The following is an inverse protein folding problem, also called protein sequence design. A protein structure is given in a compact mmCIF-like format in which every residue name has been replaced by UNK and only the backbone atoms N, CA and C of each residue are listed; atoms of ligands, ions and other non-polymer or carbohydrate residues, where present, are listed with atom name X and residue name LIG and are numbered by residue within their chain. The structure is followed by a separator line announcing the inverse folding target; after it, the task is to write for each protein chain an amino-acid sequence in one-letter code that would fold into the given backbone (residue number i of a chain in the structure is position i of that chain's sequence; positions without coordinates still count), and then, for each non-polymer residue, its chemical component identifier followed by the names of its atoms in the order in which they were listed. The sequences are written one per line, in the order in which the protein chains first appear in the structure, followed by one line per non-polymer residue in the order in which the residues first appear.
data_IF_683810107675
#
_entry.id   IF_683810107675
#
_cell.length_a   1.000
_cell.length_b   1.000
_cell.length_c   1.000
_cell.angle_alpha   90.00
_cell.angle_beta   90.00
_cell.angle_gamma   90.00
#
_symmetry.space_group_name_H-M   'P 1'
#
loop_
_entity.id
_entity.type
_entity.pdbx_description
1 polymer ?
#
# COMPACT_ATOMS: atom_id res chain seq x y z
N UNK A 1 -8.33 -15.47 4.84
CA UNK A 1 -7.78 -16.45 3.44
C UNK A 1 -6.35 -16.66 3.10
N UNK A 2 -5.12 -15.93 4.34
CA UNK A 2 -3.69 -16.24 4.52
C UNK A 2 -3.44 -16.88 6.12
N UNK A 3 -4.70 -17.32 6.48
CA UNK A 3 -4.47 -18.08 8.33
C UNK A 3 -3.94 -17.13 9.30
N UNK A 4 -4.11 -15.90 8.62
CA UNK A 4 -4.50 -14.80 10.19
C UNK A 4 -6.04 -14.80 10.71
N UNK A 5 -5.47 -15.09 12.22
CA UNK A 5 -6.36 -14.84 12.94
C UNK A 5 -6.59 -13.43 14.13
N UNK A 6 -7.75 -12.75 14.31
CA UNK A 6 -8.15 -11.82 14.89
C UNK A 6 -8.53 -12.46 16.08
N UNK A 7 -7.26 -12.64 16.85
CA UNK A 7 -7.62 -12.71 18.54
C UNK A 7 -7.99 -11.49 19.49
N UNK A 8 -7.84 -10.89 18.90
CA UNK A 8 -8.47 -9.41 19.96
C UNK A 8 -8.99 -8.41 18.94
N UNK A 9 -9.66 -7.28 19.70
CA UNK A 9 -9.61 -6.18 18.67
C UNK A 9 -10.13 -4.78 20.06
N UNK A 10 -9.70 -3.75 19.65
CA UNK A 10 -9.56 -3.01 20.50
C UNK A 10 -9.85 -1.25 19.83
N UNK A 11 -11.06 -0.88 20.17
CA UNK A 11 -11.21 0.58 19.99
C UNK A 11 -10.80 1.48 20.97
N UNK A 12 -9.99 2.84 20.18
CA UNK A 12 -9.81 3.73 20.32
C UNK A 12 -10.91 4.99 20.16
N UNK A 13 -11.37 5.09 21.79
CA UNK A 13 -11.86 6.54 21.26
C UNK A 13 -11.29 7.88 21.63
N UNK A 14 -10.95 8.57 20.78
CA UNK A 14 -10.90 9.82 21.03
C UNK A 14 -12.07 10.70 21.51
N UNK A 15 -11.36 10.94 23.10
CA UNK A 15 -12.53 12.02 23.74
C UNK A 15 -12.47 13.51 23.55
N UNK A 16 -11.73 14.02 22.64
CA UNK A 16 -11.57 15.39 22.15
C UNK A 16 -10.49 16.30 22.67
N UNK A 17 -9.77 15.98 23.96
CA UNK A 17 -9.18 16.91 25.31
C UNK A 17 -8.08 17.67 24.41
N UNK A 18 -7.79 18.74 24.49
CA UNK A 18 -6.77 19.89 24.22
C UNK A 18 -5.56 19.06 23.48
N UNK A 19 -5.40 18.39 22.11
CA UNK A 19 -4.69 17.36 21.78
C UNK A 19 -3.54 18.23 21.31
N UNK A 20 -3.42 19.50 21.26
CA UNK A 20 -2.30 20.42 20.93
C UNK A 20 -1.50 21.04 21.91
N UNK A 21 -1.77 20.57 23.34
CA UNK A 21 -1.49 20.68 24.41
C UNK A 21 -0.37 20.08 25.00
N UNK A 22 0.49 20.50 25.58
CA UNK A 22 1.79 19.29 25.67
C UNK A 22 1.29 18.42 26.46
N UNK A 23 0.32 18.83 27.65
CA UNK A 23 0.01 17.96 28.15
C UNK A 23 -1.44 16.64 27.72
N UNK A 24 -1.46 17.08 26.79
CA UNK A 24 -2.62 16.25 25.60
C UNK A 24 -1.85 15.11 24.96
N UNK A 25 -0.78 15.66 24.62
CA UNK A 25 0.29 14.76 23.45
C UNK A 25 0.83 13.73 24.24
N UNK A 26 1.35 14.22 25.67
CA UNK A 26 1.71 13.45 26.71
C UNK A 26 0.58 12.40 27.09
N UNK A 27 -0.49 13.20 27.25
CA UNK A 27 -1.86 11.65 27.79
C UNK A 27 -1.54 10.34 26.59
N UNK A 28 -1.51 11.17 25.71
CA UNK A 28 -1.79 9.87 24.83
C UNK A 28 -0.83 8.96 25.11
N UNK A 29 0.50 9.27 24.41
CA UNK A 29 1.84 8.30 24.84
C UNK A 29 1.67 7.69 25.81
N UNK A 30 1.60 8.07 27.29
CA UNK A 30 1.41 7.11 28.20
C UNK A 30 0.25 6.07 28.58
N UNK A 31 -0.82 6.70 27.65
CA UNK A 31 -1.95 5.55 27.53
C UNK A 31 -1.62 4.40 26.61
N UNK A 32 -0.57 4.65 25.68
CA UNK A 32 -0.57 3.41 24.39
C UNK A 32 -0.26 1.71 25.31
N UNK A 33 0.96 1.88 26.23
CA UNK A 33 1.31 0.64 26.69
C UNK A 33 0.10 -0.14 27.43
N UNK A 34 -0.75 0.64 28.52
CA UNK A 34 -1.92 0.54 28.94
C UNK A 34 -3.24 0.04 28.22
N UNK A 35 -3.32 0.40 27.47
CA UNK A 35 -4.25 0.29 26.22
C UNK A 35 -3.94 -1.19 25.56
N UNK A 36 -3.01 -1.26 25.21
CA UNK A 36 -2.78 -2.36 24.99
C UNK A 36 -2.04 -3.77 26.00
N UNK A 37 -2.71 -3.39 27.67
CA UNK A 37 -1.94 -4.70 28.02
C UNK A 37 -2.99 -5.51 28.47
N UNK A 38 -4.22 -5.46 28.14
CA UNK A 38 -5.04 -6.55 28.16
C UNK A 38 -5.47 -7.46 26.49
N UNK A 39 -4.41 -6.62 25.86
CA UNK A 39 -4.72 -7.77 24.53
C UNK A 39 -4.42 -9.31 24.74
N UNK A 40 -5.36 -10.09 24.29
CA UNK A 40 -4.68 -11.82 24.23
C UNK A 40 -3.33 -11.75 23.59
N UNK A 41 -2.84 -12.74 23.76
CA UNK A 41 -1.40 -13.37 23.25
C UNK A 41 -1.50 -13.15 21.67
N UNK A 42 -0.51 -12.53 21.07
CA UNK A 42 -0.91 -12.00 19.78
C UNK A 42 0.76 -11.71 18.91
N UNK A 43 0.89 -12.33 18.15
CA UNK A 43 2.10 -11.99 17.31
C UNK A 43 2.28 -10.65 16.79
N UNK A 44 1.35 -9.90 16.33
CA UNK A 44 1.48 -8.46 15.07
C UNK A 44 0.42 -7.71 15.99
N UNK A 45 0.67 -6.69 16.02
CA UNK A 45 -0.81 -6.07 16.25
C UNK A 45 -0.41 -4.99 15.00
N UNK A 46 -2.61 -4.71 14.59
CA UNK A 46 -2.43 -4.09 13.40
C UNK A 46 -3.19 -2.95 13.96
N UNK A 47 -2.82 -1.80 13.38
CA UNK A 47 -3.34 -0.50 13.92
C UNK A 47 -4.15 0.17 12.77
N UNK A 48 -5.49 0.41 13.17
CA UNK A 48 -6.55 1.01 11.89
C UNK A 48 -6.43 2.48 12.11
N UNK A 49 -5.97 3.74 12.01
CA UNK A 49 -6.18 4.66 12.74
C UNK A 49 -6.30 6.06 11.33
N UNK A 50 -7.94 5.57 10.75
CA UNK A 50 -7.87 6.76 9.95
C UNK A 50 -7.82 8.07 9.90
N UNK A 51 -7.79 8.42 11.09
CA UNK A 51 -8.59 9.86 11.56
C UNK A 51 -7.10 10.33 11.74
N UNK A 52 -5.83 9.65 12.00
CA UNK A 52 -4.34 9.82 12.03
C UNK A 52 -4.19 10.58 13.39
N UNK A 53 -4.96 9.93 14.64
CA UNK A 53 -4.94 10.51 16.04
C UNK A 53 -4.29 10.14 17.17
N UNK A 54 -3.95 8.63 16.73
CA UNK A 54 -3.35 7.73 18.29
C UNK A 54 -2.02 7.09 16.95
N UNK A 55 -2.14 6.36 15.98
CA UNK A 55 -2.05 5.30 15.49
C UNK A 55 -0.26 5.46 15.44
N UNK A 56 0.15 6.85 15.09
CA UNK A 56 1.75 6.88 14.85
C UNK A 56 2.34 7.23 16.24
N UNK A 57 1.39 7.26 17.53
CA UNK A 57 2.43 6.60 18.88
C UNK A 57 2.35 5.15 19.05
N UNK A 58 1.60 4.55 18.52
CA UNK A 58 1.97 3.16 18.58
C UNK A 58 3.05 2.19 18.81
N UNK A 59 3.73 2.68 17.86
CA UNK A 59 5.03 1.89 17.54
C UNK A 59 5.88 2.01 18.65
N UNK A 60 6.68 1.25 19.20
CA UNK A 60 7.55 1.17 20.77
C UNK A 60 6.76 1.68 21.92
N UNK A 61 5.61 1.36 21.86
CA UNK A 61 4.52 2.13 22.90
C UNK A 61 3.67 0.81 23.45
N UNK A 62 3.53 -0.24 23.00
CA UNK A 62 2.87 -1.30 23.20
C UNK A 62 2.97 -2.10 24.97
N UNK A 63 2.66 -3.02 25.04
CA UNK A 63 2.66 -3.33 26.41
C UNK A 63 3.63 -4.88 26.24
N UNK A 64 2.95 -5.66 25.54
CA UNK A 64 4.02 -6.35 24.92
C UNK A 64 4.53 -6.18 23.62
N UNK A 65 6.34 -6.33 23.07
CA UNK A 65 6.88 -5.91 22.28
C UNK A 65 6.76 -6.66 21.00
N UNK A 66 5.29 -6.44 20.07
CA UNK A 66 5.15 -6.78 19.01
C UNK A 66 5.18 -6.03 18.22
N UNK A 67 5.93 -6.70 16.68
CA UNK A 67 5.77 -5.83 15.78
C UNK A 67 4.52 -5.36 15.64
N UNK A 68 4.43 -3.73 15.09
CA UNK A 68 3.28 -2.87 14.48
C UNK A 68 3.20 -2.50 13.21
N UNK A 69 1.82 -2.89 12.86
CA UNK A 69 1.87 -2.68 11.34
C UNK A 69 0.61 -2.12 10.95
N UNK A 70 0.22 -1.56 9.65
CA UNK A 70 -1.07 -0.35 9.01
C UNK A 70 -1.11 1.03 9.01
N UNK A 71 -1.16 2.14 9.98
CA UNK A 71 -1.27 3.01 9.50
C UNK A 71 0.45 3.78 9.93
N UNK A 72 0.65 2.92 10.86
CA UNK A 72 2.32 2.92 11.61
C UNK A 72 3.09 1.73 11.77
N UNK A 73 4.29 1.83 11.97
CA UNK A 73 5.04 0.82 12.00
C UNK A 73 5.38 0.39 10.26
N UNK A 74 5.12 -0.79 10.15
CA UNK A 74 5.11 -1.16 9.01
C UNK A 74 3.78 -0.77 7.97
N UNK A 75 3.82 -0.21 6.97
CA UNK A 75 2.87 0.31 6.11
C UNK A 75 3.08 0.11 4.78
N UNK A 76 1.81 -0.16 4.38
CA UNK A 76 1.67 -0.79 2.80
C UNK A 76 1.72 0.69 1.75
N UNK A 77 2.41 0.25 1.00
CA UNK A 77 2.11 1.71 -0.18
C UNK A 77 2.59 1.17 -1.35
N UNK A 78 2.00 2.26 -2.69
CA UNK A 78 2.43 1.28 -3.94
C UNK A 78 3.62 1.82 -4.19
N UNK A 79 4.13 2.86 -3.41
CA UNK A 79 5.81 3.52 -4.11
C UNK A 79 6.09 4.03 -2.68
N UNK A 80 7.86 3.73 -1.77
CA UNK A 80 8.35 3.80 -1.48
C UNK A 80 9.23 4.47 -2.00
N UNK A 81 9.38 6.26 -1.08
CA UNK A 81 10.78 6.67 -1.14
C UNK A 81 12.26 5.75 -1.29
N UNK A 82 12.24 4.92 -0.07
CA UNK A 82 13.39 4.31 -0.86
C UNK A 82 13.39 2.62 -1.27
N UNK A 83 12.92 2.58 -2.33
CA UNK A 83 12.77 2.01 -3.51
C UNK A 83 13.82 1.95 -4.06
N UNK A 84 14.84 0.87 -4.18
CA UNK A 84 16.43 1.44 -5.15
C UNK A 84 16.10 -0.16 -6.05
N UNK A 85 15.38 -0.66 -6.10
CA UNK A 85 15.75 -2.47 -6.80
C UNK A 85 14.91 -2.24 -8.46
N UNK A 86 15.09 -3.11 -9.50
CA UNK A 86 14.51 -2.84 -10.53
C UNK A 86 14.76 -1.19 -11.50
N UNK A 87 15.46 -0.61 -10.92
CA UNK A 87 15.66 0.58 -11.31
C UNK A 87 14.68 2.15 -10.18
N UNK A 88 14.85 1.27 -9.72
CA UNK A 88 14.23 2.35 -8.48
C UNK A 88 15.08 3.98 -7.92
N UNK A 89 15.86 3.80 -8.14
CA UNK A 89 17.06 4.83 -7.37
C UNK A 89 17.12 5.40 -8.26
N UNK A 90 16.89 4.92 -10.12
CA UNK A 90 17.24 5.81 -10.98
C UNK A 90 15.74 6.83 -11.40
N UNK A 91 15.08 6.17 -11.15
CA UNK A 91 13.64 7.19 -11.30
C UNK A 91 13.61 8.15 -10.52
N UNK A 92 13.39 7.72 -8.82
CA UNK A 92 13.82 8.27 -7.97
C UNK A 92 14.88 9.51 -7.79
N UNK A 93 16.08 9.42 -8.65
CA UNK A 93 16.79 10.44 -8.64
C UNK A 93 16.64 11.56 -9.48
N UNK A 94 16.10 11.12 -10.79
CA UNK A 94 15.54 11.66 -11.57
C UNK A 94 14.86 12.94 -11.41
N UNK A 95 13.46 12.01 -10.15
CA UNK A 95 12.36 12.90 -9.75
C UNK A 95 12.46 13.90 -9.09
N UNK A 96 13.73 13.53 -8.26
CA UNK A 96 14.08 14.34 -7.02
C UNK A 96 14.75 15.35 -7.98
N UNK A 97 15.66 15.26 -8.50
CA UNK A 97 16.21 16.70 -9.50
C UNK A 97 14.83 17.44 -9.92
N UNK A 98 14.10 16.57 -10.73
CA UNK A 98 13.40 17.65 -11.06
C UNK A 98 12.26 18.25 -10.33
N UNK A 99 11.69 17.94 -8.91
CA UNK A 99 10.61 18.73 -8.44
C UNK A 99 11.36 18.74 -6.93
N UNK A 100 12.82 18.48 -6.78
CA UNK A 100 13.18 19.08 -4.99
C UNK A 100 12.79 18.20 -4.16
N UNK A 101 12.26 17.30 -4.23
CA UNK A 101 11.65 15.81 -3.24
C UNK A 101 11.99 15.07 -3.97
N UNK A 102 11.66 13.42 -2.57
CA UNK A 102 11.25 12.19 -3.32
C UNK A 102 9.85 12.03 -3.55
N UNK A 103 9.68 10.47 -4.43
CA UNK A 103 8.62 10.21 -5.28
C UNK A 103 7.83 9.68 -4.41
N UNK A 104 6.76 9.94 -4.15
CA UNK A 104 5.82 9.39 -3.56
C UNK A 104 4.80 8.11 -4.25
N UNK A 105 4.12 7.30 -3.42
CA UNK A 105 2.76 6.84 -4.03
C UNK A 105 1.83 7.10 -5.16
N UNK A 106 1.49 8.49 -4.71
CA UNK A 106 0.67 9.31 -5.31
C UNK A 106 1.77 9.64 -7.27
N UNK A 107 2.80 10.25 -6.97
CA UNK A 107 3.40 10.69 -7.76
C UNK A 107 3.62 9.12 -8.67
N UNK A 108 4.30 8.37 -8.17
CA UNK A 108 4.38 6.88 -8.65
C UNK A 108 2.54 6.85 -9.65
N UNK A 109 2.06 6.46 -9.26
CA UNK A 109 0.29 6.36 -9.65
C UNK A 109 0.96 7.62 -10.59
N UNK A 110 0.78 8.45 -10.57
CA UNK A 110 0.39 9.72 -11.82
C UNK A 110 1.48 9.09 -12.99
N UNK A 111 2.83 8.84 -12.92
CA UNK A 111 3.81 8.32 -13.68
C UNK A 111 3.38 7.27 -14.63
N UNK A 112 2.45 6.65 -13.54
CA UNK A 112 2.49 5.15 -14.22
C UNK A 112 0.84 4.93 -15.41
N UNK A 113 0.05 6.19 -14.95
CA UNK A 113 -1.21 6.56 -15.84
C UNK A 113 -0.70 6.73 -16.72
N UNK A 114 0.06 7.93 -17.07
CA UNK A 114 0.60 8.80 -17.94
C UNK A 114 1.53 7.30 -19.13
N UNK A 115 2.28 6.95 -18.23
CA UNK A 115 3.04 5.72 -19.10
C UNK A 115 1.94 4.82 -20.15
N UNK A 116 0.81 4.10 -19.00
CA UNK A 116 -0.03 3.17 -19.75
C UNK A 116 -0.69 4.04 -21.12
N UNK A 117 -0.73 5.54 -20.63
CA UNK A 117 -1.60 6.17 -22.35
C UNK A 117 -0.62 6.23 -23.21
N UNK A 118 0.96 6.20 -22.71
CA UNK A 118 1.54 6.00 -23.78
C UNK A 118 1.74 4.92 -24.36
N UNK A 119 2.19 3.57 -23.79
CA UNK A 119 2.24 2.51 -24.21
C UNK A 119 1.13 2.02 -24.87
N UNK A 120 -0.43 2.32 -24.57
CA UNK A 120 -1.27 2.51 -25.41
C UNK A 120 -1.26 3.15 -27.00
N UNK A 121 -1.11 4.23 -26.53
CA UNK A 121 -1.04 5.33 -27.77
C UNK A 121 0.31 4.30 -29.18
N UNK A 122 1.36 4.03 -28.69
CA UNK A 122 2.25 3.90 -29.15
C UNK A 122 1.48 2.13 -29.97
N UNK A 123 1.10 1.46 -29.22
CA UNK A 123 0.80 0.06 -29.43
C UNK A 123 -0.40 0.32 -30.51
N UNK A 124 -1.70 1.02 -30.62
CA UNK A 124 -2.61 1.66 -31.45
C UNK A 124 -2.31 2.23 -32.57
N UNK A 125 -0.83 2.80 -32.81
CA UNK A 125 -0.04 3.35 -33.87
C UNK A 125 -1.48 4.93 -33.55
N UNK A 126 -1.65 5.71 -32.91
CA UNK A 126 -2.79 6.72 -32.90
C UNK A 126 -2.91 6.98 -31.59
N UNK A 127 -3.98 8.37 -31.51
CA UNK A 127 -4.27 9.08 -30.29
C UNK A 127 -6.23 8.45 -29.98
N UNK A 128 -6.29 7.48 -30.68
CA UNK A 128 -7.88 7.20 -31.05
C UNK A 128 -8.01 6.81 -29.41
N UNK A 129 -9.17 7.76 -28.70
CA UNK A 129 -9.29 7.20 -27.14
C UNK A 129 -9.76 5.67 -27.12
N UNK A 130 -10.47 5.48 -28.09
CA UNK A 130 -11.16 4.48 -27.59
C UNK A 130 -10.34 3.30 -28.35
N UNK A 131 -9.58 3.29 -29.07
CA UNK A 131 -8.67 1.82 -29.69
C UNK A 131 -8.02 1.61 -28.40
N UNK A 132 -7.44 2.97 -27.91
CA UNK A 132 -6.85 3.30 -26.69
C UNK A 132 -7.03 2.29 -25.16
N UNK A 133 -7.88 2.49 -25.25
CA UNK A 133 -8.86 2.61 -24.16
C UNK A 133 -9.68 0.35 -24.20
N UNK A 134 -9.62 0.36 -25.57
CA UNK A 134 -9.96 -1.06 -25.85
C UNK A 134 -8.41 -2.10 -25.84
N UNK A 135 -7.10 -1.51 -26.23
CA UNK A 135 -5.94 -1.75 -25.79
C UNK A 135 -5.77 -2.28 -24.28
N UNK A 136 -5.65 -1.16 -23.45
CA UNK A 136 -5.57 -1.26 -22.46
C UNK A 136 -6.52 -1.85 -21.55
N UNK A 137 -7.91 -2.27 -21.89
CA UNK A 137 -8.17 -3.32 -21.26
C UNK A 137 -7.97 -5.23 -21.41
N UNK A 138 -7.49 -4.89 -22.63
CA UNK A 138 -7.02 -6.25 -23.43
C UNK A 138 -5.97 -7.40 -22.36
N UNK A 139 -6.30 -8.55 -22.81
CA UNK A 139 -5.22 -9.44 -22.64
C UNK A 139 -3.29 -8.68 -22.61
N UNK A 140 -3.66 -8.45 -24.18
CA UNK A 140 -1.65 -7.85 -24.57
C UNK A 140 -1.33 -7.05 -24.06
N UNK A 141 -2.34 -6.20 -22.99
CA UNK A 141 -1.51 -4.65 -22.57
C UNK A 141 -0.90 -5.25 -21.65
N UNK A 142 0.19 -4.75 -21.48
CA UNK A 142 0.81 -4.78 -20.05
C UNK A 142 2.43 -3.54 -20.30
N UNK A 143 2.71 -3.46 -18.59
CA UNK A 143 3.47 -1.89 -18.46
C UNK A 143 4.43 -2.21 -17.15
N UNK A 144 5.63 -2.01 -17.84
CA UNK A 144 6.88 -2.23 -16.35
C UNK A 144 6.58 -0.60 -16.06
N UNK A 145 6.64 -0.74 -14.80
CA UNK A 145 6.58 0.45 -13.76
C UNK A 145 7.82 0.11 -12.56
N UNK A 146 8.90 -0.16 -12.62
CA UNK A 146 9.89 -0.17 -11.84
C UNK A 146 9.44 -1.08 -10.77
N UNK A 147 9.10 -2.03 -10.56
CA UNK A 147 8.30 -2.77 -9.89
C UNK A 147 8.50 -4.63 -9.32
N UNK A 148 9.62 -4.77 -10.66
CA UNK A 148 10.21 -6.21 -10.67
C UNK A 148 9.21 -6.86 -11.32
N UNK A 149 8.33 -7.09 -12.04
CA UNK A 149 7.80 -7.33 -12.63
C UNK A 149 6.54 -6.85 -13.60
N UNK A 150 5.85 -7.32 -14.80
CA UNK A 150 4.78 -6.62 -15.43
C UNK A 150 3.60 -6.47 -14.62
N UNK A 151 2.90 -4.97 -15.16
CA UNK A 151 1.77 -4.97 -14.69
C UNK A 151 0.71 -4.81 -15.60
N UNK A 152 -0.67 -5.20 -14.89
CA UNK A 152 -1.71 -5.45 -15.94
C UNK A 152 -3.38 -4.97 -15.07
N UNK A 153 -4.26 -4.90 -15.99
CA UNK A 153 -5.39 -4.53 -15.47
C UNK A 153 -6.39 -5.34 -15.06
N UNK A 154 -7.22 -5.85 -14.36
CA UNK A 154 -8.07 -6.71 -13.55
C UNK A 154 -9.15 -7.10 -14.30
N UNK A 155 -9.56 -8.08 -15.04
CA UNK A 155 -10.73 -8.07 -16.07
C UNK A 155 -12.16 -7.32 -15.19
N UNK A 156 -12.06 -8.10 -13.90
CA UNK A 156 -13.56 -7.47 -13.41
C UNK A 156 -13.76 -6.53 -12.56
N UNK A 157 -12.60 -5.77 -12.52
CA UNK A 157 -12.78 -4.31 -11.84
C UNK A 157 -11.62 -3.21 -12.17
N UNK A 158 -10.75 -3.60 -13.35
CA UNK A 158 -10.31 -2.62 -13.61
C UNK A 158 -9.13 -1.62 -12.80
N UNK A 159 -8.73 -2.64 -12.02
CA UNK A 159 -8.14 -1.87 -11.02
C UNK A 159 -6.68 -2.79 -11.19
N UNK A 160 -5.68 -1.84 -11.38
CA UNK A 160 -3.78 -2.24 -11.68
C UNK A 160 -3.60 -3.37 -10.61
N UNK A 161 -3.11 -4.75 -11.86
CA UNK A 161 -2.39 -5.62 -10.91
C UNK A 161 -0.90 -5.04 -10.47
N UNK A 162 -0.76 -4.74 -9.60
CA UNK A 162 0.72 -4.39 -8.87
C UNK A 162 1.24 -4.89 -7.52
N UNK A 163 2.88 -5.03 -7.33
CA UNK A 163 3.28 -5.40 -6.37
C UNK A 163 3.13 -4.03 -5.54
N UNK A 164 3.21 -4.48 -3.81
CA UNK A 164 2.89 -3.36 -3.00
C UNK A 164 3.73 -3.29 -1.64
N UNK A 165 4.96 -2.45 -1.60
CA UNK A 165 5.85 -2.06 -0.85
C UNK A 165 4.94 -2.10 0.71
N UNK A 166 5.56 -2.82 1.66
CA UNK A 166 5.64 -2.94 2.53
C UNK A 166 6.79 -2.40 3.51
N UNK A 167 6.80 -1.29 4.25
CA UNK A 167 7.99 -0.50 4.28
C UNK A 167 7.55 0.34 5.63
N UNK A 168 8.68 0.65 6.38
CA UNK A 168 8.91 1.47 7.32
C UNK A 168 8.77 2.83 7.29
N UNK A 169 9.38 3.76 8.03
CA UNK A 169 9.52 5.47 7.42
C UNK A 169 11.13 5.73 6.43
N UNK A 170 11.59 4.65 6.85
CA UNK A 170 13.54 4.89 6.37
C UNK A 170 13.56 4.20 5.19
N UNK A 171 12.77 2.77 5.11
CA UNK A 171 12.59 1.51 4.22
C UNK A 171 12.14 0.47 3.41
N UNK A 172 12.13 -0.14 2.70
CA UNK A 172 11.17 -1.15 2.12
C UNK A 172 11.64 -2.38 2.70
N UNK A 173 10.96 -3.05 3.54
CA UNK A 173 11.16 -4.28 4.21
C UNK A 173 11.02 -5.43 3.39
N UNK A 174 10.01 -5.43 2.54
CA UNK A 174 9.57 -6.88 1.48
C UNK A 174 8.51 -5.26 0.81
N UNK A 175 7.91 -6.63 -0.34
CA UNK A 175 7.33 -6.27 -0.94
C UNK A 175 6.16 -7.65 -1.54
N UNK A 176 4.76 -7.18 -1.64
CA UNK A 176 3.60 -7.79 -1.12
C UNK A 176 3.47 -7.91 -2.73
N UNK A 177 3.29 -9.77 -3.12
CA UNK A 177 2.87 -10.96 -2.48
C UNK A 177 4.40 -11.42 -1.63
N UNK A 178 4.50 -11.65 -0.97
CA UNK A 178 5.67 -12.27 -0.58
C UNK A 178 6.13 -14.13 -1.24
N UNK A 179 7.46 -14.74 -1.63
CA UNK A 179 7.22 -15.63 -2.11
C UNK A 179 6.13 -17.01 -1.14
N UNK A 180 5.77 -17.58 -1.88
CA UNK A 180 4.77 -18.47 -1.41
C UNK A 180 3.12 -18.77 -1.54
N UNK A 181 2.96 -17.00 -1.30
CA UNK A 181 1.73 -16.99 -1.80
C UNK A 181 1.15 -17.15 -3.25
N UNK A 182 -0.03 -18.11 -3.91
CA UNK A 182 0.11 -18.83 -5.02
C UNK A 182 -1.47 -18.61 -5.19
N UNK A 183 -1.30 -17.99 -6.54
CA UNK A 183 -3.21 -18.02 -7.15
C UNK A 183 -3.14 -18.57 -8.68
N UNK A 184 -4.35 -18.94 -8.66
CA UNK A 184 -4.46 -19.62 -10.03
C UNK A 184 -4.07 -18.69 -11.30
N UNK A 185 -4.30 -17.52 -11.21
CA UNK A 185 -4.11 -16.75 -12.26
C UNK A 185 -2.95 -15.77 -12.60
N UNK A 186 -2.29 -15.37 -11.34
CA UNK A 186 -1.15 -14.40 -10.61
C UNK A 186 -1.22 -14.10 -9.55
N UNK A 187 0.03 -14.54 -8.70
CA UNK A 187 -0.22 -14.32 -7.46
C UNK A 187 -0.32 -12.68 -7.23
N UNK A 188 -0.06 -11.79 -7.90
CA UNK A 188 -0.50 -10.48 -7.67
C UNK A 188 -2.63 -10.40 -7.45
N UNK A 189 -3.29 -11.21 -8.21
CA UNK A 189 -4.45 -11.36 -7.22
C UNK A 189 -4.85 -12.07 -6.30
N UNK A 190 -3.86 -12.39 -5.08
CA UNK A 190 -4.01 -12.79 -3.77
C UNK A 190 -3.72 -11.23 -2.78
N UNK A 191 -3.43 -10.18 -3.22
CA UNK A 191 -3.72 -8.71 -3.40
C UNK A 191 -5.05 -8.28 -2.90
N UNK A 192 -5.96 -7.87 -2.29
CA UNK A 192 -7.14 -7.78 -2.35
C UNK A 192 -8.27 -8.72 -2.24
N UNK A 193 -9.74 -8.25 -3.25
CA UNK A 193 -10.75 -9.09 -3.21
C UNK A 193 -10.40 -10.02 -4.66
N UNK A 194 -10.53 -10.71 -4.59
CA UNK A 194 -10.88 -11.47 -6.03
C UNK A 194 -11.25 -11.85 -6.39
N UNK A 195 -11.80 -12.00 -7.93
CA UNK A 195 -12.68 -12.36 -8.82
C UNK A 195 -14.04 -13.32 -8.58
N UNK A 196 -13.32 -14.32 -7.51
CA UNK A 196 -14.69 -15.41 -6.93
C UNK A 196 -15.53 -14.97 -6.15
N UNK A 197 -14.68 -13.89 -5.54
CA UNK A 197 -15.36 -12.94 -4.49
C UNK A 197 -15.94 -11.99 -4.41
N UNK A 198 -15.94 -11.29 -5.32
CA UNK A 198 -16.71 -10.35 -5.89
C UNK A 198 -18.00 -10.12 -6.80
N UNK A 199 -19.39 -8.98 -6.20
CA UNK A 199 -20.15 -9.19 -6.84
C UNK A 199 -19.87 -8.15 -8.02
N UNK A 200 -19.31 -7.45 -8.13
CA UNK A 200 -19.07 -6.52 -9.17
C UNK A 200 -19.14 -6.77 -10.40
N UNK A 201 -19.94 -6.47 -11.35
CA UNK A 201 -19.26 -6.50 -12.81
C UNK A 201 -19.94 -5.61 -13.64
N UNK A 202 -18.41 -5.28 -14.47
CA UNK A 202 -18.35 -4.28 -15.31
C UNK A 202 -18.73 -4.27 -16.69
N UNK A 203 -20.09 -3.41 -16.61
CA UNK A 203 -20.23 -3.28 -17.66
C UNK A 203 -19.50 -2.61 -19.13
#
# INVERSE_FOLDING_TARGET
RFGGEIVGEKLFEDTGTARRTDSGVVQIQRQMPVFTQDLPEHDVLLVADESEVFGTYVPFRTWVPRPVAGTAGLTPSAWHPASEQWGGTQIQNRFAKANGRRMLSKDMAAWTAVRVLGEAATRTQGADPRKMADFIRSDDFSIAAFKGQKLTFRKWNQQLRQPIFLGDTRSVVSTSPQEGFLHQLSELDTLGVDEPETKCVLK
#
